data_IF_799976538333
#
_entry.id   IF_799976538333
#
_cell.length_a   1.000
_cell.length_b   1.000
_cell.length_c   1.000
_cell.angle_alpha   90.00
_cell.angle_beta   90.00
_cell.angle_gamma   90.00
#
_symmetry.space_group_name_H-M   'P 1'
#
loop_
_entity.id
_entity.type
_entity.pdbx_description
1 polymer ?
#
# COMPACT_ATOMS: atom_id res chain seq x y z
N UNK A 1 13.73 2.36 7.36
CA UNK A 1 13.21 2.76 6.03
C UNK A 1 13.85 3.94 5.15
N UNK A 2 14.53 3.69 4.32
CA UNK A 2 15.71 4.69 3.98
C UNK A 2 14.74 5.51 2.77
N UNK A 3 13.29 5.92 2.90
CA UNK A 3 12.26 6.90 2.00
C UNK A 3 11.24 7.38 2.78
N UNK A 4 11.35 7.25 4.10
CA UNK A 4 10.79 8.34 4.99
C UNK A 4 11.63 9.61 5.41
N UNK A 5 11.19 11.01 4.31
CA UNK A 5 11.81 12.10 4.32
C UNK A 5 11.93 12.81 5.71
N UNK A 6 10.93 12.33 6.64
CA UNK A 6 11.06 12.94 8.38
C UNK A 6 9.55 12.35 9.22
N UNK A 7 9.76 12.44 10.54
CA UNK A 7 8.64 11.44 11.07
C UNK A 7 8.32 12.70 11.95
N UNK A 8 6.91 12.49 12.62
CA UNK A 8 5.86 13.30 13.24
C UNK A 8 5.54 12.56 13.88
N UNK A 9 5.35 13.19 15.58
CA UNK A 9 4.62 12.44 16.55
C UNK A 9 3.10 12.43 16.19
N UNK A 10 2.59 11.68 16.85
CA UNK A 10 0.89 11.79 16.18
C UNK A 10 0.02 13.55 16.79
N UNK A 11 0.41 13.62 18.07
CA UNK A 11 0.10 14.36 18.95
C UNK A 11 1.11 16.12 18.30
N UNK A 12 1.67 16.40 17.59
CA UNK A 12 2.34 17.28 16.94
C UNK A 12 2.25 17.31 15.42
N UNK A 13 0.99 16.64 15.20
CA UNK A 13 0.62 15.80 13.43
C UNK A 13 -0.50 17.41 13.30
N UNK A 14 -1.35 17.65 14.18
CA UNK A 14 -2.44 18.52 14.04
C UNK A 14 -2.24 20.20 14.40
N UNK A 15 -0.58 20.11 14.56
CA UNK A 15 0.00 21.31 14.43
C UNK A 15 0.52 21.92 13.54
N UNK A 16 1.13 20.82 12.87
CA UNK A 16 2.22 20.68 11.82
C UNK A 16 1.16 20.26 10.18
N UNK A 17 -0.01 20.14 10.33
CA UNK A 17 -0.85 19.45 9.41
C UNK A 17 -0.68 20.35 8.05
N UNK A 18 -0.54 21.95 7.95
CA UNK A 18 -0.40 22.13 6.76
C UNK A 18 1.05 22.29 6.07
N UNK A 19 2.13 22.25 7.13
CA UNK A 19 3.44 22.03 6.80
C UNK A 19 3.48 21.00 6.43
N UNK A 20 3.27 19.77 7.05
CA UNK A 20 3.06 18.51 6.25
C UNK A 20 2.51 18.09 5.02
N UNK A 21 1.23 18.37 4.72
CA UNK A 21 0.84 18.60 3.38
C UNK A 21 1.37 19.39 2.38
N UNK A 22 1.71 20.55 2.45
CA UNK A 22 2.29 20.97 1.94
C UNK A 22 4.13 20.43 1.21
N UNK A 23 4.91 19.99 2.08
CA UNK A 23 5.82 19.12 1.93
C UNK A 23 5.46 17.92 0.65
N UNK A 24 4.40 17.46 1.53
CA UNK A 24 3.85 15.83 0.58
C UNK A 24 3.45 16.46 -0.66
N UNK A 25 2.19 17.76 -0.78
CA UNK A 25 1.98 17.78 -1.97
C UNK A 25 2.89 18.42 -2.93
N UNK A 26 4.39 19.22 -2.57
CA UNK A 26 4.85 19.80 -3.45
C UNK A 26 6.28 19.55 -3.47
N UNK A 27 6.73 18.81 -2.21
CA UNK A 27 8.22 18.31 -2.29
C UNK A 27 8.36 17.01 -2.56
N UNK A 28 7.62 16.48 -2.94
CA UNK A 28 7.93 15.02 -3.02
C UNK A 28 7.92 13.92 -1.89
N UNK A 29 7.79 14.91 0.03
CA UNK A 29 8.05 14.23 0.70
C UNK A 29 7.13 12.98 1.24
N UNK A 30 7.63 11.84 1.87
CA UNK A 30 7.54 11.24 2.67
C UNK A 30 7.26 11.14 3.87
N UNK A 31 6.05 11.33 4.46
CA UNK A 31 6.25 11.94 6.28
C UNK A 31 5.60 10.65 6.80
N UNK A 32 6.50 10.37 7.94
CA UNK A 32 6.15 9.06 9.08
C UNK A 32 5.35 9.95 10.14
N UNK A 33 3.76 9.21 9.99
CA UNK A 33 3.20 9.70 11.28
C UNK A 33 3.93 8.35 12.84
N UNK A 34 4.19 9.07 13.95
CA UNK A 34 4.87 7.48 14.59
C UNK A 34 3.56 7.80 16.18
N UNK A 35 3.53 7.07 16.83
CA UNK A 35 2.98 6.41 18.29
C UNK A 35 3.98 6.21 19.36
N UNK A 36 3.79 6.32 20.34
CA UNK A 36 4.70 5.98 21.17
C UNK A 36 5.92 5.94 20.63
N UNK A 37 6.68 6.53 19.57
CA UNK A 37 8.34 6.37 18.98
C UNK A 37 7.83 5.28 17.75
N UNK A 38 7.05 4.54 17.94
CA UNK A 38 6.61 3.73 16.32
C UNK A 38 6.19 3.98 15.48
N UNK A 39 6.53 3.92 14.34
CA UNK A 39 5.69 4.46 13.03
C UNK A 39 4.45 3.58 13.16
N UNK A 40 3.52 4.78 12.39
CA UNK A 40 1.94 3.97 13.00
C UNK A 40 1.12 4.40 11.07
N UNK A 41 1.78 5.62 10.28
CA UNK A 41 1.14 5.66 9.23
C UNK A 41 2.82 6.64 8.47
N UNK A 42 2.10 6.60 7.39
CA UNK A 42 2.59 7.34 6.56
C UNK A 42 1.85 8.47 5.65
N UNK A 43 1.92 9.64 5.36
CA UNK A 43 1.55 10.54 4.23
C UNK A 43 2.36 10.54 3.35
N UNK A 44 1.62 10.42 1.88
CA UNK A 44 2.09 10.32 0.70
C UNK A 44 0.89 11.47 -0.49
N UNK A 45 2.10 11.98 -1.44
CA UNK A 45 1.33 12.54 -2.40
C UNK A 45 -0.13 11.57 -2.99
N UNK A 46 -0.73 12.17 -4.27
CA UNK A 46 -1.30 11.67 -4.65
C UNK A 46 -0.88 10.74 -5.46
N UNK A 47 -0.15 11.40 -6.31
CA UNK A 47 0.63 10.70 -7.58
C UNK A 47 1.87 9.04 -6.87
N UNK A 48 2.39 9.54 -5.68
CA UNK A 48 2.33 8.31 -5.05
C UNK A 48 1.58 7.12 -4.54
N UNK A 49 0.51 7.43 -4.56
CA UNK A 49 -0.64 6.33 -4.50
C UNK A 49 -1.35 5.86 -5.32
N UNK A 50 -1.37 6.76 -6.45
CA UNK A 50 -1.89 6.28 -7.82
C UNK A 50 -0.70 5.16 -8.42
N UNK A 51 1.00 5.54 -8.25
CA UNK A 51 1.56 4.80 -8.56
C UNK A 51 1.62 3.22 -7.94
N UNK A 52 1.57 3.40 -6.05
CA UNK A 52 0.90 2.20 -5.88
C UNK A 52 0.35 1.46 -6.27
N UNK A 53 -1.38 1.68 -6.48
CA UNK A 53 -2.23 1.02 -7.50
C UNK A 53 -1.69 0.71 -8.65
N UNK A 54 -1.11 1.33 -9.88
CA UNK A 54 -0.50 0.58 -10.67
C UNK A 54 0.22 -0.23 -10.42
N UNK A 55 1.05 -0.43 -9.93
CA UNK A 55 1.68 -1.37 -9.38
C UNK A 55 1.53 -2.45 -8.83
N UNK A 56 0.68 -2.48 -8.31
CA UNK A 56 -0.18 -3.68 -7.81
C UNK A 56 -0.98 -4.02 -8.69
N UNK A 57 -1.67 -3.20 -9.57
CA UNK A 57 -2.91 -3.64 -10.63
C UNK A 57 -2.06 -4.67 -11.74
N UNK A 58 -0.74 -3.95 -12.14
CA UNK A 58 0.28 -4.78 -12.80
C UNK A 58 0.48 -5.86 -12.56
N UNK A 59 0.96 -6.16 -11.15
CA UNK A 59 1.39 -7.78 -10.34
C UNK A 59 0.17 -8.14 -10.25
N UNK A 60 -1.05 -7.82 -10.22
CA UNK A 60 -2.33 -8.92 -10.56
C UNK A 60 -2.35 -9.35 -11.32
N UNK A 61 -2.36 -8.74 -12.68
CA UNK A 61 -2.41 -8.78 -14.39
C UNK A 61 -1.27 -9.94 -14.17
N UNK A 62 -0.06 -9.74 -13.92
CA UNK A 62 0.71 -10.52 -14.39
C UNK A 62 0.76 -12.04 -13.37
N UNK A 63 0.24 -12.26 -12.54
CA UNK A 63 -0.06 -12.84 -11.42
C UNK A 63 -1.37 -14.36 -12.35
N UNK A 64 -2.55 -13.45 -12.28
CA UNK A 64 -3.37 -13.85 -13.15
C UNK A 64 -2.67 -14.62 -14.76
N UNK A 65 -2.52 -13.75 -15.62
CA UNK A 65 -1.60 -14.64 -16.77
C UNK A 65 -0.98 -16.27 -16.29
N UNK A 66 -0.36 -15.74 -15.37
CA UNK A 66 0.79 -17.11 -14.89
C UNK A 66 0.05 -18.05 -14.21
N UNK A 67 -1.17 -17.98 -13.61
CA UNK A 67 -2.05 -19.08 -13.17
C UNK A 67 -2.84 -19.89 -14.26
N UNK A 68 -2.85 -18.89 -15.30
CA UNK A 68 -3.60 -19.54 -16.85
C UNK A 68 -2.85 -20.06 -17.34
N UNK A 69 -1.63 -19.98 -17.57
CA UNK A 69 -0.63 -20.65 -18.54
C UNK A 69 -0.36 -21.21 -17.96
N UNK A 70 0.05 -22.19 -16.04
CA UNK A 70 0.01 -23.20 -15.41
C UNK A 70 -1.38 -23.78 -15.34
N UNK A 71 -2.60 -23.66 -16.17
CA UNK A 71 -3.84 -24.11 -15.54
C UNK A 71 -3.76 -25.85 -16.73
N UNK A 72 -4.01 -27.10 -15.49
CA UNK A 72 -3.83 -28.31 -16.22
C UNK A 72 -4.92 -28.90 -16.64
N UNK A 73 -5.97 -27.64 -16.51
CA UNK A 73 -7.48 -28.31 -17.34
C UNK A 73 -8.50 -28.70 -16.10
N UNK A 74 -8.25 -28.83 -14.41
CA UNK A 74 -8.70 -29.96 -14.08
C UNK A 74 -9.80 -28.72 -13.03
N UNK A 75 -10.86 -29.49 -13.56
CA UNK A 75 -12.32 -28.30 -12.17
C UNK A 75 -12.47 -29.29 -11.19
N UNK A 76 -13.06 -28.07 -10.25
CA UNK A 76 -13.83 -28.68 -8.86
C UNK A 76 -14.90 -27.77 -8.92
N UNK A 77 -15.88 -28.22 -8.19
CA UNK A 77 -17.42 -28.49 -7.82
C UNK A 77 -17.18 -26.98 -6.60
N UNK A 78 -17.93 -26.09 -6.59
CA UNK A 78 -18.16 -25.35 -5.46
C UNK A 78 -17.83 -25.98 -4.32
N UNK A 79 -18.69 -27.26 -3.81
CA UNK A 79 -18.81 -28.16 -2.98
C UNK A 79 -17.73 -28.27 -2.30
N UNK A 80 -16.97 -29.60 -3.80
CA UNK A 80 -15.59 -29.80 -3.42
C UNK A 80 -14.30 -28.96 -2.63
N UNK A 81 -14.78 -27.95 -3.17
CA UNK A 81 -13.42 -26.38 -3.17
C UNK A 81 -13.93 -26.01 -1.70
N UNK A 82 -15.65 -25.94 -1.67
CA UNK A 82 -15.34 -25.33 0.63
C UNK A 82 -15.60 -26.35 1.25
N UNK A 83 -14.98 -27.29 0.74
CA UNK A 83 -14.89 -28.40 1.75
C UNK A 83 -13.26 -28.65 1.99
N UNK A 84 -12.34 -27.76 0.82
CA UNK A 84 -11.00 -28.11 0.70
C UNK A 84 -10.72 -27.01 2.01
N UNK A 85 -11.18 -25.96 1.58
CA UNK A 85 -10.61 -24.55 2.34
C UNK A 85 -11.22 -24.17 3.67
N UNK A 86 -11.99 -25.06 4.42
CA UNK A 86 -12.62 -25.15 5.56
C UNK A 86 -11.59 -25.39 6.48
#
# INVERSE_FOLDING_TARGET
MNTISRNVPSKDLRDSLADVLGGVAYGSERVGVTRHGKLTAVVISVADLELLEELEAARDAAEFATAKAADDGRRVSLDELVTEVA
#
